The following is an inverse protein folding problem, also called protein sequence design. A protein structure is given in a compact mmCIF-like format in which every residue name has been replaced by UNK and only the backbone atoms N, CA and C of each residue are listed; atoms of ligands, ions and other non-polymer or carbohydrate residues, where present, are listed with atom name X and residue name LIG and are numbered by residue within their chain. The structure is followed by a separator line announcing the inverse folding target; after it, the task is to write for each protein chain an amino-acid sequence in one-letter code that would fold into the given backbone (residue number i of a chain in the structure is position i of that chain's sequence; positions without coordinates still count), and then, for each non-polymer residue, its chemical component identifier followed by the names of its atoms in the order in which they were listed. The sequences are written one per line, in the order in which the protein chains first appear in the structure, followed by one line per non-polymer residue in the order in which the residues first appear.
data_IF_950257530180
#
_entry.id   IF_950257530180
#
_cell.length_a   1.000
_cell.length_b   1.000
_cell.length_c   1.000
_cell.angle_alpha   90.00
_cell.angle_beta   90.00
_cell.angle_gamma   90.00
#
_symmetry.space_group_name_H-M   'P 1'
#
loop_
_entity.id
_entity.type
_entity.pdbx_description
1 polymer ?
#
# COMPACT_ATOMS: atom_id res chain seq x y z
N UNK A 1 9.21 8.98 1.74
CA UNK A 1 8.64 9.03 0.72
C UNK A 1 7.26 9.24 0.55
N UNK A 2 6.30 9.55 0.13
CA UNK A 2 4.82 8.72 0.30
C UNK A 2 5.03 7.93 -1.62
N UNK A 3 4.80 6.52 -1.69
CA UNK A 3 5.02 5.96 -2.72
C UNK A 3 4.30 4.65 -2.59
N UNK A 4 4.02 3.83 -3.74
CA UNK A 4 3.74 2.76 -3.66
C UNK A 4 4.47 1.82 -4.99
N UNK A 5 4.51 0.75 -4.69
CA UNK A 5 5.44 -0.29 -5.76
C UNK A 5 5.61 -1.43 -5.73
N UNK A 6 5.44 -1.88 -7.20
CA UNK A 6 5.02 -3.53 -6.83
C UNK A 6 6.50 -4.75 -6.19
N UNK A 7 6.85 -5.28 -5.65
CA UNK A 7 7.66 -6.33 -4.92
C UNK A 7 9.07 -4.75 -4.01
N UNK A 8 8.69 -3.73 -4.18
CA UNK A 8 9.19 -3.28 -3.46
C UNK A 8 8.92 -2.43 -1.95
N UNK A 9 10.11 -3.24 -0.79
CA UNK A 9 10.23 -3.09 0.42
C UNK A 9 10.42 -1.98 0.70
N UNK A 10 10.55 -0.96 0.01
CA UNK A 10 11.42 0.29 0.77
C UNK A 10 9.91 1.84 0.36
N UNK A 11 8.97 1.10 -0.19
CA UNK A 11 7.67 1.48 -0.69
C UNK A 11 7.27 1.67 0.52
N UNK A 12 5.90 2.51 0.79
CA UNK A 12 5.24 3.19 2.16
C UNK A 12 3.89 1.63 1.89
N UNK A 13 3.73 1.52 0.75
CA UNK A 13 2.70 0.57 -0.13
C UNK A 13 3.02 -0.44 -0.59
N UNK A 14 3.69 -1.48 -0.41
CA UNK A 14 3.71 -3.04 -1.26
C UNK A 14 2.49 -3.62 -1.82
N UNK A 15 2.50 -3.67 -3.31
CA UNK A 15 1.71 -4.72 -4.20
C UNK A 15 2.60 -5.82 -3.98
N UNK A 16 2.59 -7.01 -3.43
CA UNK A 16 3.66 -8.04 -3.78
C UNK A 16 3.16 -8.99 -5.06
N UNK A 17 3.86 -9.61 -4.93
CA UNK A 17 3.94 -10.31 -6.79
C UNK A 17 2.76 -11.13 -6.96
N UNK A 18 2.06 -10.85 -8.31
CA UNK A 18 0.64 -12.02 -8.16
C UNK A 18 1.59 -13.35 -8.50
N UNK A 19 0.88 -14.40 -7.88
CA UNK A 19 1.08 -16.10 -8.23
C UNK A 19 -0.23 -16.14 -9.32
N UNK A 20 0.50 -17.21 -10.43
CA UNK A 20 -0.89 -17.65 -11.12
C UNK A 20 -1.81 -18.80 -10.75
N UNK A 21 -2.88 -18.20 -10.73
CA UNK A 21 -4.01 -19.51 -10.45
C UNK A 21 -3.92 -18.92 -8.75
N UNK A 22 -3.79 -18.02 -8.32
CA UNK A 22 -4.13 -17.49 -6.65
C UNK A 22 -4.42 -16.11 -6.65
N UNK A 23 -5.43 -16.19 -7.32
CA UNK A 23 -6.11 -14.62 -7.47
C UNK A 23 -6.80 -13.91 -6.38
N UNK A 24 -7.14 -15.21 -5.28
CA UNK A 24 -7.87 -14.71 -3.53
C UNK A 24 -6.64 -14.15 -3.14
N UNK A 25 -5.51 -14.05 -3.69
CA UNK A 25 -3.94 -13.75 -2.79
C UNK A 25 -3.59 -12.40 -3.13
N UNK A 26 -4.46 -11.52 -4.16
CA UNK A 26 -3.99 -9.98 -4.01
C UNK A 26 -4.30 -9.41 -2.94
N UNK A 27 -3.67 -8.41 -2.59
CA UNK A 27 -3.70 -7.51 -1.68
C UNK A 27 -2.67 -6.43 -1.93
N UNK A 28 -2.77 -5.29 -0.52
CA UNK A 28 -1.80 -4.30 -0.78
C UNK A 28 -1.31 -4.47 0.52
N UNK A 29 -0.37 -4.33 1.20
CA UNK A 29 0.55 -4.37 2.44
C UNK A 29 0.76 -2.84 2.59
N UNK A 30 0.42 -2.09 3.74
CA UNK A 30 0.63 -0.96 4.16
C UNK A 30 1.79 -1.33 5.50
N UNK A 31 2.78 -0.39 4.98
CA UNK A 31 4.13 -0.53 5.84
C UNK A 31 4.96 0.55 6.89
N UNK A 32 3.90 1.27 7.03
CA UNK A 32 4.19 2.26 7.43
C UNK A 32 4.04 2.46 9.20
N UNK A 33 3.02 1.36 9.67
CA UNK A 33 2.73 1.20 10.70
C UNK A 33 3.23 0.31 11.94
N UNK A 34 3.46 0.68 13.01
CA UNK A 34 4.07 -0.19 13.82
C UNK A 34 3.37 -0.64 15.12
N UNK A 35 3.24 -1.62 16.11
CA UNK A 35 2.95 -2.12 16.91
C UNK A 35 2.70 -1.08 18.27
N UNK A 36 2.81 0.01 18.04
CA UNK A 36 2.70 1.00 19.12
C UNK A 36 1.27 1.91 18.59
N UNK A 37 0.50 1.46 17.67
CA UNK A 37 -0.84 1.77 17.29
C UNK A 37 -1.60 0.71 17.30
N UNK A 38 -2.63 1.36 17.94
CA UNK A 38 -4.23 0.56 18.66
C UNK A 38 -4.68 -0.14 17.50
N UNK A 39 -4.62 -1.52 17.39
CA UNK A 39 -4.87 -2.07 15.89
C UNK A 39 -6.65 -2.26 15.67
N UNK A 40 -7.21 -1.71 16.38
CA UNK A 40 -8.57 -1.51 15.97
C UNK A 40 -8.67 -0.01 15.58
N UNK A 41 -8.09 1.07 16.04
CA UNK A 41 -8.58 2.14 15.02
C UNK A 41 -7.55 2.47 13.79
N UNK A 42 -6.11 1.28 13.97
CA UNK A 42 -5.87 1.17 12.70
C UNK A 42 -6.27 0.77 11.47
N UNK A 43 -7.39 -0.40 11.76
CA UNK A 43 -7.98 -1.00 10.75
C UNK A 43 -9.35 -0.25 10.42
N UNK A 44 -9.86 0.44 11.64
CA UNK A 44 -11.19 1.64 11.23
C UNK A 44 -10.54 2.34 9.80
N UNK A 45 -9.61 3.29 9.92
CA UNK A 45 -8.95 4.25 9.65
C UNK A 45 -8.04 4.00 8.21
N UNK A 46 -7.90 2.54 7.83
CA UNK A 46 -7.60 2.29 6.58
C UNK A 46 -8.57 1.73 5.70
N UNK A 47 -9.45 1.56 6.06
CA UNK A 47 -10.52 0.61 5.47
C UNK A 47 -11.66 2.30 4.95
N UNK A 48 -11.68 3.07 6.27
CA UNK A 48 -12.18 4.37 6.01
C UNK A 48 -11.15 5.32 4.33
N UNK A 49 -10.04 4.96 4.26
CA UNK A 49 -9.53 5.88 3.61
C UNK A 49 -9.50 5.42 2.50
N UNK A 50 -9.17 4.30 2.63
CA UNK A 50 -9.54 3.52 0.96
C UNK A 50 -10.45 3.41 0.20
N UNK A 51 -11.73 3.56 1.16
CA UNK A 51 -13.08 3.89 0.93
C UNK A 51 -13.23 4.93 0.15
N UNK A 52 -13.04 5.72 0.75
CA UNK A 52 -12.95 7.05 0.48
C UNK A 52 -12.29 7.17 -1.06
N UNK A 53 -11.09 6.76 -1.16
CA UNK A 53 -10.46 6.89 -2.22
C UNK A 53 -11.25 6.06 -3.47
N UNK A 54 -11.82 5.15 -3.38
CA UNK A 54 -12.77 4.18 -4.31
C UNK A 54 -13.73 5.95 -4.66
N UNK A 55 -14.62 6.10 -3.58
CA UNK A 55 -15.99 6.60 -3.53
C UNK A 55 -15.81 8.44 -4.81
N UNK A 56 -14.40 9.01 -4.22
CA UNK A 56 -13.79 10.27 -4.73
C UNK A 56 -13.12 9.96 -5.54
N UNK A 57 -12.77 8.75 -6.52
CA UNK A 57 -12.16 8.63 -7.53
C UNK A 57 -11.12 9.28 -7.91
N UNK A 58 -10.13 8.91 -6.36
CA UNK A 58 -8.46 9.47 -6.29
C UNK A 58 -7.63 8.91 -7.21
N UNK A 59 -6.66 9.85 -8.01
CA UNK A 59 -5.82 9.06 -8.83
C UNK A 59 -5.07 8.71 -8.17
N UNK A 60 -4.27 7.82 -8.47
CA UNK A 60 -2.81 7.51 -7.79
C UNK A 60 -1.82 8.02 -8.49
N UNK A 61 -0.61 8.43 -7.90
CA UNK A 61 0.46 8.81 -8.67
C UNK A 61 1.31 7.40 -9.23
N UNK A 62 2.05 7.72 -10.26
CA UNK A 62 2.99 6.61 -10.73
C UNK A 62 3.95 5.61 -9.72
N UNK A 63 3.46 4.55 -9.80
CA UNK A 63 4.02 3.46 -9.01
C UNK A 63 6.40 3.72 -9.28
N UNK A 64 6.76 3.30 -7.87
CA UNK A 64 8.30 3.93 -7.55
C UNK A 64 8.41 2.60 -7.96
N UNK A 65 9.83 2.32 -8.76
CA UNK A 65 10.62 1.48 -9.47
C UNK A 65 10.98 1.18 -8.66
N UNK A 66 11.38 0.00 -8.32
CA UNK A 66 12.94 -0.86 -7.64
C UNK A 66 13.51 -0.18 -6.35
N UNK A 67 13.90 1.29 -6.69
CA UNK A 67 14.83 1.95 -5.68
C UNK A 67 14.22 3.38 -5.61
N UNK A 68 13.25 3.46 -4.45
CA UNK A 68 12.96 4.40 -3.66
C UNK A 68 14.11 5.35 -3.54
N UNK A 69 15.33 4.92 -2.98
CA UNK A 69 16.63 5.82 -1.97
C UNK A 69 16.93 6.18 -3.49
N UNK A 70 16.60 6.09 -4.58
CA UNK A 70 17.28 6.95 -5.85
C UNK A 70 16.47 8.20 -6.00
N UNK A 71 14.95 8.14 -5.81
CA UNK A 71 13.75 9.34 -5.91
C UNK A 71 14.80 10.25 -5.09
N UNK A 72 15.30 10.73 -4.54
CA UNK A 72 16.50 11.75 -3.77
C UNK A 72 16.06 12.87 -4.66
#
# INVERSE_FOLDING_TARGET
YICWGHNNRSALIRVPMYKPGKTGSARVEVRSIDSGANPYLTYAVLLAAGLKGIEEGYELPAGADDDVWALS
#
